data_IF_610330203140
#
_entry.id   IF_610330203140
#
_cell.length_a   1.000
_cell.length_b   1.000
_cell.length_c   1.000
_cell.angle_alpha   90.00
_cell.angle_beta   90.00
_cell.angle_gamma   90.00
#
_symmetry.space_group_name_H-M   'P 1'
#
loop_
_entity.id
_entity.type
_entity.pdbx_description
1 polymer ?
#
# COMPACT_ATOMS: atom_id res chain seq x y z
N UNK A 1 0.41 -0.14 -16.67
CA UNK A 1 -0.31 0.18 -15.69
C UNK A 1 -1.82 0.01 -16.00
N UNK A 2 -2.21 -0.85 -15.58
CA UNK A 2 -4.17 -1.45 -15.63
C UNK A 2 -4.93 -0.55 -15.15
N UNK A 3 -5.83 0.73 -15.77
CA UNK A 3 -6.30 0.82 -14.70
C UNK A 3 -7.58 0.64 -14.34
N UNK A 4 -7.95 -0.83 -14.74
CA UNK A 4 -8.86 -1.37 -13.68
C UNK A 4 -8.08 -1.72 -12.44
N UNK A 5 -7.09 -2.24 -12.55
CA UNK A 5 -6.04 -2.71 -11.07
C UNK A 5 -6.01 -1.61 -10.45
N UNK A 6 -4.97 -0.18 -11.20
CA UNK A 6 -4.91 0.45 -10.16
C UNK A 6 -6.55 1.05 -9.51
N UNK A 7 -7.46 1.19 -10.31
CA UNK A 7 -9.07 1.41 -9.54
C UNK A 7 -9.12 0.96 -8.59
N UNK A 8 -9.18 -0.64 -8.67
CA UNK A 8 -9.40 -1.05 -7.34
C UNK A 8 -8.28 -0.71 -6.37
N UNK A 9 -7.40 -0.99 -6.35
CA UNK A 9 -5.90 -0.19 -5.41
C UNK A 9 -6.15 0.74 -4.44
N UNK A 10 -6.66 1.86 -5.70
CA UNK A 10 -7.00 3.58 -4.67
C UNK A 10 -8.35 3.32 -4.38
N UNK A 11 -9.18 2.62 -4.77
CA UNK A 11 -10.34 2.58 -3.93
C UNK A 11 -10.41 2.10 -2.68
N UNK A 12 -9.81 1.12 -2.50
CA UNK A 12 -9.19 0.28 -0.82
C UNK A 12 -8.36 1.27 -0.41
N UNK A 13 -7.27 1.83 -0.85
CA UNK A 13 -6.83 3.04 0.10
C UNK A 13 -7.23 4.04 0.54
N UNK A 14 -8.39 4.33 -0.64
CA UNK A 14 -9.48 5.28 -0.22
C UNK A 14 -10.10 5.16 0.73
N UNK A 15 -10.63 4.42 0.80
CA UNK A 15 -12.04 3.94 1.99
C UNK A 15 -11.63 3.38 2.67
N UNK A 16 -10.12 3.08 3.29
CA UNK A 16 -9.58 3.01 4.30
C UNK A 16 -8.65 3.53 5.27
N UNK A 17 -9.15 5.10 4.93
CA UNK A 17 -7.94 6.00 4.89
C UNK A 17 -8.79 6.32 6.22
N UNK A 18 -10.02 6.55 6.47
CA UNK A 18 -10.69 7.13 7.72
C UNK A 18 -10.32 6.15 9.22
N UNK A 19 -9.63 4.82 8.88
CA UNK A 19 -9.27 4.18 9.72
C UNK A 19 -7.88 3.59 10.14
N UNK A 20 -7.10 4.63 9.29
CA UNK A 20 -5.30 4.80 8.91
C UNK A 20 -5.29 5.67 10.38
N UNK A 21 -4.00 5.71 10.55
CA UNK A 21 -3.30 7.15 11.40
C UNK A 21 -3.09 8.47 10.39
N UNK A 22 -3.27 9.45 11.00
CA UNK A 22 -2.75 10.59 10.68
C UNK A 22 -1.68 10.79 9.61
N UNK A 23 -0.45 10.40 9.63
CA UNK A 23 1.19 10.22 8.50
C UNK A 23 0.65 9.78 7.07
N UNK A 24 -0.51 8.93 7.35
CA UNK A 24 -1.49 7.83 6.17
C UNK A 24 -2.62 8.93 5.65
N UNK A 25 -3.06 9.93 5.74
CA UNK A 25 -3.78 11.22 5.43
C UNK A 25 -3.09 11.82 4.84
N UNK A 26 -1.97 12.45 5.36
CA UNK A 26 -0.85 13.41 4.85
C UNK A 26 -0.49 13.14 3.45
N UNK A 27 -0.04 11.67 3.54
CA UNK A 27 0.68 11.13 2.30
C UNK A 27 -0.02 10.72 0.75
N UNK A 28 -1.17 11.35 0.70
CA UNK A 28 -2.37 11.62 -0.56
C UNK A 28 -1.93 12.42 -1.56
N UNK A 29 -1.42 13.91 -0.75
CA UNK A 29 -1.01 15.11 -1.63
C UNK A 29 -0.01 14.01 -2.72
N UNK A 30 0.65 13.63 -2.25
CA UNK A 30 2.29 12.88 -2.69
C UNK A 30 1.88 11.83 -3.25
N UNK A 31 0.89 11.09 -3.03
CA UNK A 31 0.20 9.56 -3.89
C UNK A 31 -0.65 10.53 -5.29
N UNK A 32 -1.46 11.01 -4.72
CA UNK A 32 -2.06 11.83 -5.84
C UNK A 32 -1.37 12.73 -7.33
N UNK A 33 -0.26 13.42 -6.74
CA UNK A 33 0.92 13.70 -7.52
C UNK A 33 1.30 12.38 -8.26
N UNK A 34 1.83 11.38 -7.75
CA UNK A 34 2.23 10.01 -8.52
C UNK A 34 1.19 9.54 -9.32
N UNK A 35 0.10 9.59 -8.69
CA UNK A 35 -1.07 8.40 -9.95
C UNK A 35 -1.62 9.72 -10.95
N UNK A 36 -1.50 11.22 -11.10
CA UNK A 36 -1.73 12.09 -12.36
C UNK A 36 -0.40 11.46 -13.02
N UNK A 37 1.13 11.38 -12.67
CA UNK A 37 1.50 11.41 -13.47
C UNK A 37 1.80 9.48 -14.02
N UNK A 38 1.42 8.96 -13.61
CA UNK A 38 0.76 7.33 -14.06
C UNK A 38 0.04 7.54 -15.52
N UNK A 39 -0.68 8.59 -15.36
CA UNK A 39 -1.54 8.72 -15.97
C UNK A 39 -3.01 8.59 -15.88
N UNK A 40 -3.63 8.44 -14.39
CA UNK A 40 -4.63 8.84 -13.52
C UNK A 40 -5.61 10.16 -13.58
N UNK A 41 -6.43 10.07 -13.75
CA UNK A 41 -7.48 11.24 -14.35
C UNK A 41 -8.85 11.36 -13.48
N UNK A 42 -8.84 11.10 -12.16
CA UNK A 42 -9.80 11.20 -11.15
C UNK A 42 -10.11 12.62 -11.07
N UNK A 43 -10.59 13.43 -10.92
CA UNK A 43 -11.28 14.58 -10.51
C UNK A 43 -10.55 14.90 -8.83
N UNK A 44 -10.66 14.09 -8.14
CA UNK A 44 -10.16 14.42 -6.62
C UNK A 44 -8.67 14.71 -6.65
N UNK A 45 -8.06 13.94 -7.46
CA UNK A 45 -6.66 13.75 -7.46
C UNK A 45 -5.81 14.88 -7.71
N UNK A 46 -6.78 15.75 -8.83
CA UNK A 46 -5.87 17.04 -8.85
C UNK A 46 -5.92 18.38 -7.82
N UNK A 47 -7.11 18.03 -7.21
CA UNK A 47 -7.63 18.63 -6.06
C UNK A 47 -6.70 18.37 -4.76
N UNK A 48 -6.25 16.92 -4.17
CA UNK A 48 -5.54 16.15 -3.47
C UNK A 48 -3.78 16.94 -3.91
N UNK A 49 -3.51 16.84 -5.34
CA UNK A 49 -1.92 17.05 -5.68
C UNK A 49 -1.77 18.12 -5.83
N UNK A 50 -2.83 19.51 -5.55
CA UNK A 50 -2.99 20.89 -5.47
C UNK A 50 -2.68 20.81 -3.29
N UNK A 51 -2.60 20.31 -2.59
CA UNK A 51 -2.64 20.86 -1.18
C UNK A 51 -1.19 20.87 -1.09
N UNK A 52 -0.59 22.35 -0.29
CA UNK A 52 0.83 22.12 -0.41
C UNK A 52 0.91 22.01 1.32
N UNK A 53 1.21 21.08 2.14
CA UNK A 53 2.01 21.59 3.28
C UNK A 53 0.95 20.98 4.30
N UNK A 54 1.41 20.75 5.61
CA UNK A 54 0.84 20.46 6.66
C UNK A 54 0.05 21.51 7.34
N UNK A 55 -0.95 22.27 7.04
CA UNK A 55 -1.61 23.08 7.71
C UNK A 55 -2.65 22.48 8.01
N UNK A 56 -3.62 22.48 9.23
CA UNK A 56 -4.76 22.19 9.65
C UNK A 56 -6.03 21.93 8.26
N UNK A 57 -5.78 21.09 7.84
CA UNK A 57 -7.21 20.67 6.67
C UNK A 57 -7.52 19.61 6.44
N UNK A 58 -7.51 18.66 7.71
CA UNK A 58 -7.83 17.36 7.89
C UNK A 58 -9.08 16.96 7.19
N UNK A 59 -10.11 17.68 7.81
CA UNK A 59 -11.39 17.91 7.30
C UNK A 59 -11.40 17.66 5.49
N UNK A 60 -10.73 18.72 5.09
CA UNK A 60 -10.48 18.85 3.72
C UNK A 60 -9.81 17.61 2.84
N UNK A 61 -8.41 17.02 3.80
CA UNK A 61 -8.44 15.91 3.10
C UNK A 61 -9.16 15.09 2.85
N UNK A 62 -9.84 14.15 4.31
CA UNK A 62 -10.69 13.45 4.30
C UNK A 62 -11.73 13.12 3.55
N UNK A 63 -12.57 14.82 3.27
CA UNK A 63 -13.44 15.08 2.04
C UNK A 63 -12.83 14.47 1.17
N UNK A 64 -11.95 14.75 0.04
CA UNK A 64 -11.20 15.26 -1.31
C UNK A 64 -10.98 13.40 -0.78
N UNK A 65 -10.48 12.63 -0.11
CA UNK A 65 -10.11 11.13 -0.18
C UNK A 65 -11.37 10.35 -0.41
N UNK A 66 -12.75 11.19 0.71
CA UNK A 66 -13.73 10.29 0.23
C UNK A 66 -14.41 10.54 -0.89
N UNK A 67 -13.83 11.66 -1.50
CA UNK A 67 -14.41 12.11 -2.97
C UNK A 67 -13.82 10.58 -3.85
N UNK A 68 -12.68 10.76 -3.69
CA UNK A 68 -11.88 9.68 -4.58
C UNK A 68 -12.15 8.25 -4.36
N UNK A 69 -12.28 8.09 -3.05
CA UNK A 69 -13.37 6.76 -3.00
C UNK A 69 -14.40 6.46 -3.49
N UNK A 70 -15.20 7.68 -3.84
CA UNK A 70 -16.75 7.53 -4.41
C UNK A 70 -16.18 7.51 -5.69
N UNK A 71 -15.42 8.37 -6.83
CA UNK A 71 -14.98 7.99 -7.94
C UNK A 71 -14.48 6.60 -8.35
N UNK A 72 -13.95 5.87 -7.80
CA UNK A 72 -13.14 4.97 -7.65
C UNK A 72 -14.16 3.65 -7.23
N UNK A 73 -15.42 3.75 -7.11
CA UNK A 73 -16.60 2.88 -6.56
C UNK A 73 -16.89 2.06 -7.65
N UNK A 74 -17.01 2.40 -8.93
CA UNK A 74 -17.57 1.65 -10.12
C UNK A 74 -16.78 0.68 -10.67
N UNK A 75 -17.22 -0.81 -10.94
CA UNK A 75 -16.36 -1.59 -11.43
C UNK A 75 -15.44 -1.93 -10.65
N UNK A 76 -15.58 -2.50 -9.15
CA UNK A 76 -14.76 -3.03 -8.23
C UNK A 76 -15.04 -4.15 -8.41
N UNK A 77 -14.43 -5.52 -7.93
CA UNK A 77 -14.62 -6.47 -7.54
C UNK A 77 -14.58 -6.69 -5.90
N UNK A 78 -14.29 -7.94 -5.09
CA UNK A 78 -14.48 -7.75 -3.67
C UNK A 78 -13.01 -7.19 -3.31
N UNK A 79 -13.67 -6.22 -2.10
CA UNK A 79 -12.76 -5.08 -1.13
C UNK A 79 -11.40 -6.01 -1.22
N UNK A 80 -10.32 -5.02 -1.42
CA UNK A 80 -9.05 -5.48 -1.04
C UNK A 80 -8.62 -5.00 0.61
N UNK A 81 -8.01 -6.03 1.01
CA UNK A 81 -7.20 -5.63 2.39
C UNK A 81 -6.30 -4.63 2.61
N UNK A 82 -6.33 -3.48 3.51
CA UNK A 82 -5.13 -2.70 3.22
C UNK A 82 -3.92 -3.37 3.46
N UNK A 83 -3.83 -4.27 4.36
CA UNK A 83 -2.27 -4.95 4.47
C UNK A 83 -1.94 -6.32 3.37
N UNK A 84 -3.15 -6.69 2.56
CA UNK A 84 -2.86 -7.54 1.25
C UNK A 84 -2.93 -6.17 0.11
N UNK A 85 -2.95 -4.52 0.33
CA UNK A 85 -2.82 -4.13 -0.67
C UNK A 85 -0.67 -3.72 -0.40
N UNK A 86 -0.55 -3.60 1.09
CA UNK A 86 0.79 -3.16 1.72
C UNK A 86 1.76 -4.47 1.09
N UNK A 87 1.52 -5.07 1.73
CA UNK A 87 2.43 -6.24 1.32
C UNK A 87 2.69 -6.95 -0.18
N UNK A 88 1.53 -6.25 -0.90
CA UNK A 88 1.53 -6.41 -2.38
C UNK A 88 2.11 -5.33 -3.24
N UNK A 89 2.11 -4.11 -2.67
CA UNK A 89 2.90 -3.41 -3.11
C UNK A 89 4.64 -3.52 -3.08
N UNK A 90 5.19 -4.20 -1.83
CA UNK A 90 6.08 -4.39 -1.25
C UNK A 90 6.57 -5.26 -2.77
N UNK A 91 6.18 -6.64 -2.89
CA UNK A 91 6.23 -7.44 -3.90
C UNK A 91 6.58 -6.83 -5.20
N UNK A 92 5.12 -5.80 -5.84
CA UNK A 92 5.84 -4.79 -7.01
C UNK A 92 6.95 -4.09 -7.24
N UNK A 93 7.46 -3.72 -6.29
CA UNK A 93 8.59 -2.97 -6.03
C UNK A 93 9.75 -3.71 -5.82
N UNK A 94 9.88 -4.65 -5.82
CA UNK A 94 10.91 -5.75 -5.36
C UNK A 94 10.96 -6.36 -6.65
N UNK A 95 9.60 -6.69 -7.55
CA UNK A 95 9.52 -7.44 -8.70
C UNK A 95 10.09 -6.32 -10.51
N UNK A 96 9.71 -5.05 -9.66
CA UNK A 96 10.45 -3.79 -10.38
C UNK A 96 11.64 -4.08 -10.65
N UNK A 97 12.41 -4.35 -9.72
CA UNK A 97 14.06 -4.35 -9.37
C UNK A 97 14.57 -3.43 -8.23
N UNK A 98 13.52 -2.21 -7.82
CA UNK A 98 14.47 -1.07 -6.91
C UNK A 98 14.72 -1.44 -5.81
N UNK A 99 14.22 -2.99 -5.08
CA UNK A 99 14.28 -3.63 -4.00
C UNK A 99 15.05 -4.97 -4.11
N UNK A 100 16.13 -5.16 -3.76
CA UNK A 100 16.46 -6.86 -3.96
C UNK A 100 15.22 -7.42 -2.76
N UNK A 101 15.61 -8.96 -2.34
CA UNK A 101 15.20 -9.95 -1.63
C UNK A 101 14.62 -9.17 -0.71
N UNK A 102 16.45 -8.49 0.54
CA UNK A 102 16.45 -8.38 2.12
C UNK A 102 15.80 -6.63 1.97
N UNK A 103 15.93 -6.37 1.37
CA UNK A 103 15.38 -4.60 1.69
C UNK A 103 13.85 -5.11 1.12
N UNK A 104 13.37 -5.56 0.38
CA UNK A 104 11.90 -6.13 0.42
C UNK A 104 11.01 -7.03 1.87
N UNK A 105 12.11 -7.49 2.57
CA UNK A 105 11.93 -8.25 3.98
C UNK A 105 11.75 -7.19 5.00
N UNK A 106 12.63 -6.32 4.74
CA UNK A 106 12.88 -5.10 6.21
C UNK A 106 11.76 -4.33 5.70
N UNK A 107 11.00 -3.95 4.86
CA UNK A 107 10.13 -3.25 4.42
C UNK A 107 8.74 -4.10 5.34
N UNK A 108 9.09 -5.31 4.94
CA UNK A 108 7.47 -5.70 5.74
C UNK A 108 7.51 -6.04 7.46
N UNK A 109 8.90 -6.21 7.73
CA UNK A 109 9.40 -5.98 9.14
C UNK A 109 8.56 -4.82 9.45
N UNK A 110 8.91 -3.40 9.05
CA UNK A 110 8.46 -2.20 9.40
C UNK A 110 6.96 -2.19 9.87
N UNK A 111 6.51 -2.59 8.56
CA UNK A 111 5.09 -2.35 8.75
C UNK A 111 4.38 -3.16 9.99
N UNK A 112 5.28 -4.17 10.37
CA UNK A 112 4.38 -5.34 11.62
C UNK A 112 4.15 -4.33 12.76
N UNK A 113 4.89 -3.37 13.42
CA UNK A 113 4.56 -2.27 14.14
C UNK A 113 3.26 -1.99 14.30
N UNK A 114 3.16 -2.03 12.89
CA UNK A 114 1.80 -1.42 12.93
C UNK A 114 0.42 -2.87 12.61
N UNK A 115 0.53 -3.30 11.84
CA UNK A 115 -0.25 -4.17 11.71
C UNK A 115 -0.31 -5.48 12.46
N UNK A 116 0.09 -5.45 13.55
CA UNK A 116 0.12 -6.54 14.73
C UNK A 116 -0.74 -6.42 15.75
N UNK A 117 -0.96 -4.57 15.83
CA UNK A 117 -1.68 -3.81 16.60
C UNK A 117 -3.47 -3.65 16.12
N UNK A 118 -3.66 -4.08 14.75
CA UNK A 118 -5.10 -4.01 14.62
C UNK A 118 -6.11 -5.20 15.09
N UNK A 119 -7.13 -4.97 15.41
CA UNK A 119 -8.16 -5.73 16.31
C UNK A 119 -8.80 -7.01 15.78
N UNK A 120 -7.97 -7.65 14.82
CA UNK A 120 -8.50 -8.24 13.68
C UNK A 120 -8.48 -10.44 14.85
N UNK A 121 -9.85 -10.50 14.41
CA UNK A 121 -10.01 -11.94 15.00
C UNK A 121 -8.96 -12.70 13.89
N UNK A 122 -8.35 -13.55 15.00
CA UNK A 122 -7.80 -14.91 14.56
C UNK A 122 -7.63 -15.40 13.08
N UNK A 123 -9.27 -15.72 12.95
CA UNK A 123 -9.86 -16.15 11.69
C UNK A 123 -10.11 -15.22 10.49
N UNK A 124 -10.40 -14.36 10.94
CA UNK A 124 -10.42 -12.99 9.76
C UNK A 124 -9.01 -12.27 9.41
N UNK A 125 -8.37 -12.93 9.54
CA UNK A 125 -6.31 -12.42 9.21
C UNK A 125 -6.27 -11.88 7.97
N UNK A 126 -6.49 -11.34 6.97
CA UNK A 126 -5.82 -11.05 5.63
C UNK A 126 -4.65 -11.77 5.85
N UNK A 127 -4.07 -12.31 4.55
CA UNK A 127 -3.28 -13.11 3.86
C UNK A 127 -1.67 -12.16 3.95
N UNK A 128 -1.68 -10.70 3.58
CA UNK A 128 -0.73 -9.82 4.05
C UNK A 128 -0.22 -9.48 5.55
N UNK A 129 -1.16 -9.67 6.49
CA UNK A 129 -0.50 -9.76 7.46
C UNK A 129 0.24 -11.24 7.99
N UNK A 130 -0.49 -12.19 7.26
CA UNK A 130 0.20 -13.30 7.38
C UNK A 130 1.94 -13.11 6.70
N UNK A 131 1.75 -12.68 6.04
CA UNK A 131 3.53 -12.43 4.99
C UNK A 131 4.19 -11.64 5.37
N UNK A 132 2.91 -9.89 6.44
CA UNK A 132 4.23 -9.70 7.42
C UNK A 132 4.85 -9.94 7.98
N UNK A 133 3.95 -11.11 8.90
CA UNK A 133 4.60 -11.70 10.34
C UNK A 133 6.01 -12.35 9.44
N UNK A 134 5.59 -13.10 8.55
CA UNK A 134 7.20 -14.41 8.09
C UNK A 134 8.08 -13.14 7.45
N UNK A 135 7.56 -11.97 7.15
CA UNK A 135 9.07 -11.41 6.82
C UNK A 135 9.86 -10.65 8.28
N UNK A 136 8.84 -10.89 8.99
CA UNK A 136 9.38 -10.06 10.69
C UNK A 136 10.73 -11.08 10.85
N UNK A 137 10.11 -12.50 10.73
CA UNK A 137 11.13 -13.95 10.97
C UNK A 137 12.65 -13.81 10.04
N UNK A 138 11.85 -13.75 8.75
CA UNK A 138 13.08 -13.91 8.15
C UNK A 138 13.82 -12.52 8.27
N UNK A 139 13.65 -11.74 8.70
CA UNK A 139 15.00 -9.89 9.08
C UNK A 139 15.23 -10.22 9.99
N UNK A 140 15.27 -11.11 10.85
CA UNK A 140 15.66 -11.54 12.05
C UNK A 140 16.57 -12.93 11.98
N UNK A 141 16.35 -13.77 10.70
CA UNK A 141 17.33 -14.35 10.05
C UNK A 141 18.30 -13.88 9.27
N UNK A 142 18.60 -13.01 8.73
CA UNK A 142 19.61 -12.32 7.59
C UNK A 142 20.88 -11.88 8.69
N UNK A 143 21.08 -11.57 9.83
CA UNK A 143 21.34 -11.62 10.65
C UNK A 143 22.48 -12.45 10.60
N UNK A 144 22.26 -13.73 10.61
CA UNK A 144 22.78 -15.07 11.02
C UNK A 144 23.32 -16.05 9.70
N UNK A 145 21.92 -15.85 8.64
CA UNK A 145 21.96 -17.02 7.79
C UNK A 145 21.94 -16.17 6.40
N UNK A 146 21.60 -17.18 5.35
CA UNK A 146 21.41 -16.76 4.21
C UNK A 146 20.14 -17.21 4.01
N UNK A 147 19.06 -16.42 4.11
CA UNK A 147 17.56 -16.63 3.88
C UNK A 147 16.74 -15.69 2.63
N UNK A 148 17.66 -15.77 1.69
CA UNK A 148 17.37 -15.45 0.26
C UNK A 148 16.49 -15.98 -0.69
N UNK A 149 16.63 -17.34 -0.52
CA UNK A 149 15.44 -17.81 -0.99
C UNK A 149 14.09 -18.16 -0.93
N UNK A 150 14.39 -18.22 0.81
CA UNK A 150 12.69 -18.01 1.97
C UNK A 150 12.55 -16.97 1.44
N UNK A 151 13.15 -15.47 1.63
CA UNK A 151 12.34 -14.46 1.17
C UNK A 151 11.80 -14.23 -0.19
N UNK A 152 12.47 -14.88 -1.02
CA UNK A 152 11.98 -14.46 -2.83
C UNK A 152 10.36 -15.63 -2.76
N UNK A 153 10.55 -16.56 -1.60
CA UNK A 153 9.22 -17.36 -1.70
C UNK A 153 8.20 -16.47 -0.75
N UNK A 154 8.15 -16.07 0.06
CA UNK A 154 7.63 -14.22 0.69
C UNK A 154 7.54 -13.81 -0.18
N UNK A 155 7.51 -13.27 -0.35
CA UNK A 155 7.34 -11.67 -1.15
C UNK A 155 6.82 -13.09 -2.90
N UNK A 156 7.02 -13.73 -3.45
CA UNK A 156 6.00 -14.25 -4.48
C UNK A 156 4.95 -14.52 -4.36
N UNK A 157 4.50 -15.43 -2.77
CA UNK A 157 2.94 -15.49 -2.64
C UNK A 157 2.77 -13.72 -2.27
N UNK A 158 3.10 -13.09 -1.93
CA UNK A 158 2.62 -11.41 -1.84
C UNK A 158 2.37 -11.02 -2.83
N UNK A 159 3.17 -11.34 -4.09
CA UNK A 159 2.27 -10.58 -5.90
C UNK A 159 1.03 -10.93 -6.24
N UNK A 160 0.40 -11.70 -5.60
CA UNK A 160 -1.27 -12.29 -5.97
C UNK A 160 -2.03 -11.25 -5.24
N UNK A 161 -1.50 -11.06 -4.11
CA UNK A 161 -2.53 -10.04 -3.32
C UNK A 161 -3.25 -8.72 -4.18
N UNK A 162 -2.42 -8.24 -4.63
CA UNK A 162 -3.15 -7.24 -5.53
C UNK A 162 -3.54 -7.02 -6.77
N UNK A 163 -3.84 -6.70 -7.92
CA UNK A 163 -3.96 -6.99 -9.20
C UNK A 163 -3.00 -6.78 -9.59
N UNK A 164 -2.92 -7.31 -10.90
CA UNK A 164 -1.47 -7.47 -11.89
C UNK A 164 -0.91 -5.93 -12.41
N UNK A 165 -0.06 -5.31 -12.38
CA UNK A 165 0.25 -3.82 -12.77
C UNK A 165 -0.39 -2.38 -12.33
N UNK A 166 -1.03 -2.92 -10.88
CA UNK A 166 -1.89 -1.73 -10.46
C UNK A 166 -1.07 -0.43 -10.84
N UNK A 167 0.41 -0.13 -10.35
CA UNK A 167 0.81 1.04 -10.63
C UNK A 167 2.24 0.74 -10.99
N UNK A 168 3.07 2.44 -11.00
CA UNK A 168 4.61 2.02 -11.30
C UNK A 168 4.89 1.95 -9.95
N UNK A 169 6.34 1.33 -9.79
CA UNK A 169 6.92 2.19 -8.50
C UNK A 169 7.26 3.03 -7.81
N UNK A 170 7.44 4.01 -8.54
CA UNK A 170 7.40 5.31 -7.60
C UNK A 170 6.16 5.79 -7.01
N UNK A 171 4.79 5.32 -7.47
CA UNK A 171 3.76 5.19 -7.31
C UNK A 171 3.37 4.50 -5.40
N UNK A 172 4.21 2.74 -6.17
CA UNK A 172 3.94 2.42 -5.07
C UNK A 172 4.73 2.37 -3.84
N UNK A 173 6.41 3.00 -3.77
CA UNK A 173 6.63 3.56 -2.99
C UNK A 173 6.12 5.16 -2.31
N UNK A 174 4.78 6.18 -2.75
CA UNK A 174 4.63 6.77 -2.12
C UNK A 174 3.37 6.45 -1.72
N UNK A 175 2.98 5.74 -1.64
CA UNK A 175 1.92 4.59 -0.88
C UNK A 175 2.45 4.23 0.53
N UNK A 176 3.44 3.35 0.38
CA UNK A 176 4.16 2.63 1.21
C UNK A 176 4.77 3.67 2.31
N UNK A 177 5.44 4.90 1.65
CA UNK A 177 5.45 5.77 2.62
C UNK A 177 4.87 6.08 3.74
N UNK A 178 3.10 6.51 3.37
CA UNK A 178 2.06 6.78 4.21
C UNK A 178 1.99 5.55 5.16
N UNK A 179 2.49 4.72 5.08
CA UNK A 179 2.43 3.60 6.54
C UNK A 179 4.06 3.86 7.21
N UNK A 180 4.73 5.02 7.07
CA UNK A 180 6.03 4.95 7.81
C UNK A 180 5.84 6.09 9.14
#
# INVERSE_FOLDING_TARGET
MNIASATRVVHALASSTPHMDLPYLYSWPRIAARLLQDGCRWPALTELAAIDGPSDQDAVLEEKVARLAQQTRSGIGPALNIWDIAAGLIACIWKHGDYDAGDAIAHLDSLWSIARHSDMKPGLRPEGVNIIGEGVALWAGFAHVDVTAEAEQVLTRAVPLIPPDPFSAPVCHAVLDGFS
#
